data_IF_747149429310
#
_entry.id   IF_747149429310
#
_cell.length_a   1.000
_cell.length_b   1.000
_cell.length_c   1.000
_cell.angle_alpha   90.00
_cell.angle_beta   90.00
_cell.angle_gamma   90.00
#
_symmetry.space_group_name_H-M   'P 1'
#
loop_
_entity.id
_entity.type
_entity.pdbx_description
1 polymer ?
2 polymer ?
3 polymer ?
#
# COMPACT_ATOMS: atom_id res chain seq x y z
N UNK A 8 -11.12 10.26 25.20
CA UNK A 8 -10.96 9.16 24.26
C UNK A 8 -10.17 8.01 24.87
N UNK A 9 -9.41 8.32 25.92
CA UNK A 9 -8.62 7.30 26.58
C UNK A 9 -9.52 6.17 27.08
N UNK A 10 -9.08 4.93 26.85
CA UNK A 10 -9.88 3.78 27.20
C UNK A 10 -10.97 3.51 26.20
N UNK A 11 -11.84 2.57 26.55
CA UNK A 11 -12.96 2.21 25.69
C UNK A 11 -13.93 3.38 25.60
N UNK A 12 -14.30 3.74 24.37
CA UNK A 12 -15.20 4.86 24.13
C UNK A 12 -16.30 4.41 23.18
N UNK A 13 -17.57 4.57 23.53
CA UNK A 13 -18.65 4.29 22.57
C UNK A 13 -18.73 5.36 21.51
N UNK A 14 -19.36 4.99 20.39
CA UNK A 14 -19.50 5.90 19.25
C UNK A 14 -20.80 5.56 18.53
N UNK A 15 -21.50 6.60 18.09
CA UNK A 15 -22.70 6.47 17.29
C UNK A 15 -22.60 7.44 16.13
N UNK A 16 -22.61 6.91 14.90
CA UNK A 16 -22.40 7.71 13.70
C UNK A 16 -23.66 7.64 12.85
N UNK A 17 -24.25 8.79 12.57
CA UNK A 17 -25.42 8.89 11.71
C UNK A 17 -25.12 9.88 10.60
N UNK A 18 -25.53 9.53 9.37
CA UNK A 18 -25.26 10.39 8.23
C UNK A 18 -26.33 10.19 7.18
N UNK A 19 -26.42 11.14 6.26
CA UNK A 19 -27.34 11.07 5.13
C UNK A 19 -26.65 11.64 3.90
N UNK A 20 -27.02 11.13 2.74
CA UNK A 20 -26.37 11.55 1.50
C UNK A 20 -27.27 11.37 0.30
N UNK A 21 -26.93 12.10 -0.76
CA UNK A 21 -27.67 12.07 -2.03
C UNK A 21 -26.73 11.67 -3.16
N UNK A 22 -27.20 10.73 -3.98
CA UNK A 22 -26.46 10.26 -5.14
C UNK A 22 -27.43 10.17 -6.31
N UNK A 23 -27.26 11.05 -7.29
CA UNK A 23 -28.07 11.02 -8.51
C UNK A 23 -29.56 11.05 -8.19
N UNK A 24 -29.93 11.90 -7.23
CA UNK A 24 -31.31 12.06 -6.84
C UNK A 24 -31.83 11.02 -5.86
N UNK A 25 -31.01 10.07 -5.46
CA UNK A 25 -31.39 9.04 -4.49
C UNK A 25 -30.85 9.44 -3.12
N UNK A 26 -31.74 9.60 -2.15
CA UNK A 26 -31.38 10.00 -0.80
C UNK A 26 -31.39 8.78 0.11
N UNK A 27 -30.34 8.63 0.91
CA UNK A 27 -30.24 7.50 1.82
C UNK A 27 -29.47 7.90 3.06
N UNK A 28 -29.89 7.37 4.21
CA UNK A 28 -29.27 7.67 5.49
C UNK A 28 -28.85 6.37 6.17
N UNK A 29 -27.71 6.41 6.85
CA UNK A 29 -27.15 5.25 7.54
C UNK A 29 -26.82 5.65 8.97
N UNK A 30 -27.23 4.81 9.92
CA UNK A 30 -26.94 5.01 11.34
C UNK A 30 -26.26 3.76 11.87
N UNK A 31 -25.30 3.95 12.76
CA UNK A 31 -24.54 2.82 13.29
C UNK A 31 -23.98 3.13 14.66
N UNK A 32 -23.63 2.06 15.36
CA UNK A 32 -23.14 2.14 16.73
C UNK A 32 -21.95 1.19 16.91
N UNK A 33 -21.10 1.51 17.87
CA UNK A 33 -19.99 0.64 18.18
C UNK A 33 -19.10 1.22 19.25
N UNK A 34 -17.89 0.69 19.35
CA UNK A 34 -16.96 1.11 20.39
C UNK A 34 -15.54 1.04 19.88
N UNK A 35 -14.68 1.90 20.43
CA UNK A 35 -13.28 1.93 20.05
C UNK A 35 -12.38 1.96 21.26
N UNK A 36 -11.27 1.22 21.17
CA UNK A 36 -10.24 1.18 22.19
C UNK A 36 -8.97 1.77 21.59
N UNK A 37 -8.67 3.02 21.96
CA UNK A 37 -7.46 3.66 21.45
C UNK A 37 -6.20 3.02 22.02
N UNK A 38 -6.25 2.60 23.28
CA UNK A 38 -5.08 1.98 23.89
C UNK A 38 -4.71 0.70 23.16
N UNK A 39 -5.71 -0.12 22.80
CA UNK A 39 -5.48 -1.34 22.04
C UNK A 39 -5.47 -1.10 20.54
N UNK A 40 -5.80 0.10 20.08
CA UNK A 40 -5.83 0.36 18.65
C UNK A 40 -6.84 -0.48 17.90
N UNK A 41 -8.04 -0.62 18.46
CA UNK A 41 -9.08 -1.44 17.85
C UNK A 41 -10.36 -0.63 17.72
N UNK A 42 -11.17 -0.96 16.72
CA UNK A 42 -12.42 -0.25 16.52
C UNK A 42 -13.46 -1.22 15.97
N UNK A 43 -14.64 -1.24 16.57
CA UNK A 43 -15.72 -2.14 16.17
C UNK A 43 -16.97 -1.30 15.90
N UNK A 44 -17.64 -1.58 14.80
CA UNK A 44 -18.82 -0.82 14.41
C UNK A 44 -19.86 -1.74 13.78
N UNK A 45 -21.11 -1.27 13.81
CA UNK A 45 -22.24 -1.95 13.18
C UNK A 45 -23.16 -0.89 12.62
N UNK A 46 -23.39 -0.95 11.31
CA UNK A 46 -24.19 0.05 10.60
C UNK A 46 -25.51 -0.55 10.14
N UNK A 47 -26.41 0.34 9.73
CA UNK A 47 -27.66 -0.07 9.08
C UNK A 47 -28.24 1.16 8.38
N UNK A 48 -28.81 0.94 7.20
CA UNK A 48 -29.49 1.98 6.46
C UNK A 48 -30.99 1.92 6.77
N UNK A 49 -31.52 3.01 7.31
CA UNK A 49 -32.96 3.06 7.58
C UNK A 49 -33.77 2.96 6.30
N UNK A 50 -33.25 3.47 5.19
CA UNK A 50 -33.93 3.34 3.91
C UNK A 50 -33.92 1.89 3.45
N UNK A 51 -34.90 1.56 2.60
CA UNK A 51 -35.05 0.18 2.17
C UNK A 51 -33.83 -0.34 1.43
N UNK A 52 -33.32 0.45 0.49
CA UNK A 52 -32.18 0.04 -0.33
C UNK A 52 -31.21 1.19 -0.47
N UNK A 53 -29.92 0.87 -0.47
CA UNK A 53 -28.87 1.86 -0.65
C UNK A 53 -28.37 1.80 -2.08
N UNK A 54 -28.49 2.87 -2.88
CA UNK A 54 -28.33 2.72 -4.33
C UNK A 54 -26.96 2.19 -4.76
N UNK A 55 -25.89 2.58 -4.06
CA UNK A 55 -24.53 2.23 -4.46
C UNK A 55 -24.01 1.09 -3.59
N UNK A 56 -22.88 0.48 -3.93
CA UNK A 56 -22.31 -0.54 -3.05
C UNK A 56 -21.90 0.06 -1.71
N UNK A 57 -22.01 -0.75 -0.66
CA UNK A 57 -21.65 -0.27 0.68
C UNK A 57 -20.19 0.14 0.80
N UNK A 58 -19.22 -0.64 0.32
CA UNK A 58 -17.81 -0.32 0.62
C UNK A 58 -17.41 1.10 0.26
N UNK A 59 -17.90 1.62 -0.85
CA UNK A 59 -17.55 2.98 -1.26
C UNK A 59 -17.96 4.01 -0.21
N UNK A 60 -18.91 3.67 0.66
CA UNK A 60 -19.25 4.51 1.80
C UNK A 60 -18.76 3.95 3.12
N UNK A 61 -18.47 2.66 3.21
CA UNK A 61 -17.81 2.14 4.39
C UNK A 61 -16.47 2.84 4.58
N UNK A 62 -15.75 3.08 3.48
CA UNK A 62 -14.48 3.77 3.58
C UNK A 62 -14.66 5.18 4.16
N UNK A 63 -15.69 5.89 3.70
CA UNK A 63 -15.93 7.24 4.20
C UNK A 63 -16.34 7.22 5.68
N UNK A 64 -17.24 6.31 6.04
CA UNK A 64 -17.67 6.23 7.43
C UNK A 64 -16.54 5.85 8.35
N UNK A 65 -15.59 5.03 7.88
CA UNK A 65 -14.45 4.63 8.69
C UNK A 65 -13.44 5.76 8.83
N UNK A 66 -12.95 6.26 7.70
CA UNK A 66 -11.92 7.29 7.70
C UNK A 66 -12.45 8.68 8.04
N UNK A 67 -13.71 8.78 8.49
CA UNK A 67 -14.22 10.05 8.94
C UNK A 67 -13.74 10.45 10.32
N UNK A 68 -13.27 9.49 11.12
CA UNK A 68 -12.79 9.74 12.47
C UNK A 68 -11.44 9.06 12.64
N UNK A 69 -10.47 9.80 13.17
CA UNK A 69 -9.15 9.27 13.48
C UNK A 69 -8.82 9.31 14.96
N UNK A 70 -9.72 9.80 15.81
CA UNK A 70 -9.42 9.90 17.23
C UNK A 70 -9.17 8.53 17.84
N UNK A 71 -9.99 7.54 17.48
CA UNK A 71 -9.82 6.21 18.03
C UNK A 71 -8.50 5.58 17.62
N UNK A 72 -8.00 5.91 16.44
CA UNK A 72 -6.79 5.28 15.93
C UNK A 72 -5.63 5.47 16.91
N UNK A 73 -4.90 4.39 17.16
CA UNK A 73 -3.76 4.43 18.06
C UNK A 73 -2.53 4.95 17.33
N UNK A 74 -1.65 5.60 18.09
CA UNK A 74 -0.41 6.15 17.57
C UNK A 74 0.75 5.75 18.48
N UNK A 75 1.97 5.71 17.94
CA UNK A 75 3.13 5.38 18.78
C UNK A 75 3.42 6.50 19.76
N UNK A 76 4.20 6.15 20.79
CA UNK A 76 4.50 7.11 21.86
C UNK A 76 5.14 8.37 21.31
N UNK A 77 6.09 8.23 20.38
CA UNK A 77 6.75 9.41 19.83
C UNK A 77 5.77 10.29 19.06
N UNK A 78 4.73 9.70 18.47
CA UNK A 78 3.75 10.43 17.68
C UNK A 78 2.53 10.85 18.48
N UNK A 79 2.46 10.50 19.77
CA UNK A 79 1.29 10.87 20.56
C UNK A 79 1.12 12.38 20.62
N UNK A 80 2.20 13.11 20.85
CA UNK A 80 2.13 14.57 20.82
C UNK A 80 1.90 15.09 19.41
N UNK A 81 2.42 14.38 18.40
CA UNK A 81 2.32 14.84 17.02
C UNK A 81 0.88 14.84 16.51
N UNK A 82 0.01 14.01 17.05
CA UNK A 82 -1.34 13.88 16.51
C UNK A 82 -2.10 15.19 16.65
N UNK A 83 -2.83 15.56 15.58
CA UNK A 83 -3.67 16.75 15.60
C UNK A 83 -5.11 16.40 15.97
N UNK A 84 -5.60 15.24 15.52
CA UNK A 84 -7.00 14.90 15.70
C UNK A 84 -7.36 14.80 17.18
N UNK A 85 -6.50 14.17 17.98
CA UNK A 85 -6.79 14.03 19.40
C UNK A 85 -6.80 15.39 20.10
N UNK A 86 -5.93 16.30 19.67
CA UNK A 86 -5.87 17.62 20.29
C UNK A 86 -7.18 18.38 20.08
N UNK A 87 -7.78 18.26 18.89
CA UNK A 87 -9.00 18.97 18.55
C UNK A 87 -10.26 18.23 19.00
N UNK A 88 -10.11 17.06 19.63
CA UNK A 88 -11.29 16.30 20.05
C UNK A 88 -12.21 17.09 20.98
N UNK A 89 -11.71 17.84 21.97
CA UNK A 89 -12.63 18.47 22.93
C UNK A 89 -13.68 19.36 22.28
N UNK A 90 -13.33 20.10 21.23
CA UNK A 90 -14.26 21.00 20.57
C UNK A 90 -14.57 20.58 19.14
N UNK A 91 -14.09 19.42 18.71
CA UNK A 91 -14.49 18.87 17.42
C UNK A 91 -13.73 19.46 16.26
N UNK A 92 -14.03 18.94 15.07
CA UNK A 92 -13.41 19.40 13.84
C UNK A 92 -14.30 19.00 12.66
N UNK A 93 -14.12 19.73 11.55
CA UNK A 93 -14.92 19.53 10.34
C UNK A 93 -13.99 19.12 9.22
N UNK A 94 -14.34 18.04 8.52
CA UNK A 94 -13.56 17.51 7.41
C UNK A 94 -14.32 17.68 6.10
N UNK A 95 -13.62 18.16 5.08
CA UNK A 95 -14.12 18.21 3.72
C UNK A 95 -13.30 17.22 2.89
N UNK A 96 -13.99 16.24 2.30
CA UNK A 96 -13.33 15.17 1.56
C UNK A 96 -13.82 15.16 0.13
N UNK A 97 -12.86 15.05 -0.81
CA UNK A 97 -13.14 14.87 -2.22
C UNK A 97 -12.55 13.54 -2.65
N UNK A 98 -13.37 12.69 -3.24
CA UNK A 98 -12.95 11.37 -3.71
C UNK A 98 -13.24 11.30 -5.20
N UNK A 99 -12.20 11.07 -5.99
CA UNK A 99 -12.32 10.92 -7.44
C UNK A 99 -12.19 9.42 -7.74
N UNK A 100 -13.29 8.79 -8.11
CA UNK A 100 -13.27 7.41 -8.54
C UNK A 100 -12.70 7.29 -9.95
N UNK A 101 -12.18 6.11 -10.27
CA UNK A 101 -11.59 5.84 -11.58
C UNK A 101 -12.72 5.61 -12.59
N UNK A 102 -13.26 6.71 -13.08
CA UNK A 102 -14.30 6.78 -14.11
C UNK A 102 -15.69 6.43 -13.56
N UNK A 103 -15.82 6.07 -12.28
CA UNK A 103 -17.12 5.82 -11.69
C UNK A 103 -17.81 7.07 -11.19
N UNK A 104 -17.10 8.21 -11.16
CA UNK A 104 -17.68 9.48 -10.77
C UNK A 104 -16.89 10.11 -9.62
N UNK A 105 -17.62 10.84 -8.76
CA UNK A 105 -16.97 11.61 -7.72
C UNK A 105 -17.89 11.73 -6.50
N UNK A 106 -17.27 11.64 -5.31
CA UNK A 106 -17.91 11.94 -4.04
C UNK A 106 -17.38 13.25 -3.48
N UNK A 107 -18.31 14.07 -2.98
CA UNK A 107 -17.97 15.26 -2.20
C UNK A 107 -18.69 15.16 -0.87
N UNK A 108 -17.92 15.14 0.23
CA UNK A 108 -18.51 14.92 1.54
C UNK A 108 -18.01 15.96 2.53
N UNK A 109 -18.90 16.32 3.46
CA UNK A 109 -18.56 17.21 4.56
C UNK A 109 -19.04 16.57 5.86
N UNK A 110 -18.13 16.45 6.83
CA UNK A 110 -18.42 15.77 8.08
C UNK A 110 -17.99 16.62 9.26
N UNK A 111 -18.66 16.41 10.38
CA UNK A 111 -18.32 17.04 11.65
C UNK A 111 -18.17 15.95 12.71
N UNK A 112 -17.07 15.99 13.45
CA UNK A 112 -16.77 15.01 14.49
C UNK A 112 -16.52 15.76 15.78
N UNK A 113 -17.19 15.35 16.86
CA UNK A 113 -17.02 16.03 18.13
C UNK A 113 -17.43 15.12 19.28
N UNK A 114 -16.85 15.39 20.45
CA UNK A 114 -17.15 14.64 21.67
C UNK A 114 -18.32 15.34 22.36
N UNK A 115 -19.53 14.88 22.07
CA UNK A 115 -20.74 15.45 22.64
C UNK A 115 -21.03 14.76 23.97
N UNK A 116 -21.21 15.57 25.02
CA UNK A 116 -21.40 14.98 26.33
C UNK A 116 -20.20 14.13 26.69
N UNK A 117 -20.45 12.86 27.00
CA UNK A 117 -19.39 11.89 27.27
C UNK A 117 -19.31 10.81 26.21
N UNK A 118 -19.80 11.09 25.00
CA UNK A 118 -19.74 10.13 23.90
C UNK A 118 -19.36 10.85 22.62
N UNK A 119 -18.64 10.15 21.75
CA UNK A 119 -18.19 10.71 20.48
C UNK A 119 -19.30 10.60 19.43
N UNK A 120 -19.42 11.63 18.61
CA UNK A 120 -20.47 11.70 17.59
C UNK A 120 -19.85 12.19 16.29
N UNK A 121 -20.32 11.61 15.18
CA UNK A 121 -19.89 12.00 13.83
C UNK A 121 -21.12 12.12 12.95
N UNK A 122 -21.18 13.19 12.16
CA UNK A 122 -22.25 13.39 11.20
C UNK A 122 -21.62 13.72 9.85
N UNK A 123 -22.25 13.24 8.77
CA UNK A 123 -21.70 13.35 7.44
C UNK A 123 -22.80 13.68 6.44
N UNK A 124 -22.49 14.54 5.47
CA UNK A 124 -23.35 14.82 4.33
C UNK A 124 -22.55 14.49 3.06
N UNK A 125 -23.17 13.75 2.15
CA UNK A 125 -22.49 13.22 0.98
C UNK A 125 -23.24 13.59 -0.29
N UNK A 126 -22.49 13.90 -1.35
CA UNK A 126 -23.06 14.14 -2.67
C UNK A 126 -22.29 13.35 -3.70
N UNK A 127 -23.00 12.62 -4.54
CA UNK A 127 -22.40 11.84 -5.62
C UNK A 127 -22.72 12.47 -6.96
N UNK A 128 -21.72 12.49 -7.86
CA UNK A 128 -21.85 13.16 -9.15
C UNK A 128 -21.08 12.37 -10.22
N UNK A 129 -21.52 12.54 -11.47
CA UNK A 129 -20.85 11.98 -12.64
C UNK A 129 -20.99 10.46 -12.68
N UNK A 130 -22.18 9.95 -12.40
CA UNK A 130 -22.45 8.52 -12.40
C UNK A 130 -23.27 8.15 -13.63
N UNK A 131 -22.95 6.99 -14.20
CA UNK A 131 -23.64 6.49 -15.39
C UNK A 131 -23.92 5.01 -15.23
N UNK A 132 -25.04 4.57 -15.82
CA UNK A 132 -25.39 3.15 -15.80
C UNK A 132 -24.30 2.33 -16.51
N UNK A 133 -24.23 1.05 -16.15
CA UNK A 133 -23.25 0.08 -16.62
C UNK A 133 -21.93 0.23 -15.88
N UNK A 134 -21.81 1.18 -14.96
CA UNK A 134 -20.61 1.31 -14.17
C UNK A 134 -20.53 0.29 -13.05
N UNK A 135 -19.37 0.24 -12.41
CA UNK A 135 -19.15 -0.73 -11.35
C UNK A 135 -20.06 -0.45 -10.15
N UNK A 136 -20.13 0.81 -9.71
CA UNK A 136 -20.97 1.15 -8.57
C UNK A 136 -22.44 1.04 -8.93
N UNK A 137 -22.81 1.42 -10.16
CA UNK A 137 -24.20 1.28 -10.58
C UNK A 137 -24.62 -0.18 -10.62
N UNK A 138 -23.75 -1.05 -11.12
CA UNK A 138 -24.06 -2.45 -11.26
C UNK A 138 -23.93 -3.28 -10.01
N UNK A 139 -23.49 -2.70 -8.90
CA UNK A 139 -23.31 -3.42 -7.64
C UNK A 139 -22.37 -4.61 -7.82
N UNK A 140 -21.38 -4.47 -8.70
CA UNK A 140 -20.43 -5.55 -8.97
C UNK A 140 -19.38 -5.69 -7.87
N UNK A 141 -19.22 -4.67 -7.02
CA UNK A 141 -18.23 -4.75 -5.95
C UNK A 141 -18.61 -5.84 -4.96
N UNK A 142 -17.61 -6.59 -4.51
CA UNK A 142 -17.84 -7.66 -3.55
C UNK A 142 -17.93 -7.09 -2.14
N UNK A 143 -18.00 -7.97 -1.15
CA UNK A 143 -18.09 -7.59 0.25
C UNK A 143 -16.73 -7.52 0.93
N UNK A 144 -15.65 -7.85 0.23
CA UNK A 144 -14.32 -7.85 0.83
C UNK A 144 -13.74 -6.43 0.84
N UNK A 145 -12.68 -6.26 1.61
CA UNK A 145 -12.00 -4.98 1.74
C UNK A 145 -10.49 -5.20 1.69
N UNK A 146 -9.75 -4.09 1.70
CA UNK A 146 -8.29 -4.13 1.64
C UNK A 146 -7.71 -3.13 2.63
N UNK A 147 -6.55 -3.47 3.17
CA UNK A 147 -5.81 -2.54 4.00
C UNK A 147 -5.22 -1.42 3.14
N UNK A 148 -4.95 -0.28 3.76
CA UNK A 148 -4.52 0.89 3.01
C UNK A 148 -3.58 1.74 3.85
N UNK A 149 -2.96 2.72 3.20
CA UNK A 149 -2.07 3.67 3.84
C UNK A 149 -2.51 5.09 3.50
N UNK A 150 -2.55 5.95 4.51
CA UNK A 150 -3.01 7.32 4.37
C UNK A 150 -1.89 8.25 4.82
N UNK A 151 -1.53 9.22 3.97
CA UNK A 151 -0.46 10.16 4.29
C UNK A 151 -1.07 11.45 4.83
N UNK A 152 -0.47 11.97 5.90
CA UNK A 152 -0.98 13.12 6.65
C UNK A 152 0.10 14.19 6.66
N UNK A 153 -0.28 15.42 6.28
CA UNK A 153 0.66 16.55 6.25
C UNK A 153 -0.04 17.80 6.75
N UNK A 154 0.73 18.68 7.38
CA UNK A 154 0.18 19.91 7.94
C UNK A 154 0.08 21.01 6.88
N UNK A 155 -0.66 22.06 7.22
CA UNK A 155 -0.76 23.24 6.36
C UNK A 155 -1.08 24.43 7.26
N UNK A 156 -0.09 25.29 7.48
CA UNK A 156 -0.27 26.45 8.36
C UNK A 156 -1.09 27.55 7.69
N UNK A 157 -1.02 27.66 6.35
CA UNK A 157 -1.78 28.70 5.66
C UNK A 157 -3.27 28.54 5.91
N UNK A 158 -3.78 27.33 5.82
CA UNK A 158 -5.17 27.04 6.14
C UNK A 158 -5.37 26.61 7.59
N UNK A 159 -4.29 26.51 8.36
CA UNK A 159 -4.38 26.10 9.76
C UNK A 159 -5.10 24.75 9.88
N UNK A 160 -4.75 23.82 9.00
CA UNK A 160 -5.44 22.54 8.97
C UNK A 160 -4.53 21.42 8.50
N UNK A 161 -5.02 20.20 8.70
CA UNK A 161 -4.29 18.99 8.34
C UNK A 161 -4.93 18.42 7.07
N UNK A 162 -4.08 18.02 6.12
CA UNK A 162 -4.50 17.51 4.83
C UNK A 162 -4.03 16.07 4.69
N UNK A 163 -4.94 15.20 4.29
CA UNK A 163 -4.64 13.79 4.11
C UNK A 163 -4.86 13.40 2.66
N UNK A 164 -4.04 12.47 2.17
CA UNK A 164 -4.19 11.98 0.81
C UNK A 164 -3.86 10.49 0.74
N UNK A 165 -4.52 9.81 -0.20
CA UNK A 165 -4.17 8.42 -0.48
C UNK A 165 -4.95 7.86 -1.67
N UNK A 166 -4.68 6.61 -2.01
CA UNK A 166 -5.40 5.90 -3.06
C UNK A 166 -6.04 4.67 -2.47
N UNK A 167 -7.31 4.43 -2.82
CA UNK A 167 -8.08 3.31 -2.31
C UNK A 167 -8.41 2.38 -3.47
N UNK A 168 -8.12 1.09 -3.30
CA UNK A 168 -8.41 0.08 -4.31
C UNK A 168 -9.66 -0.68 -3.90
N UNK A 169 -10.72 -0.52 -4.68
CA UNK A 169 -11.97 -1.25 -4.47
C UNK A 169 -12.08 -2.39 -5.48
N UNK A 170 -12.68 -3.48 -5.05
CA UNK A 170 -12.68 -4.72 -5.83
C UNK A 170 -14.01 -4.92 -6.54
N UNK A 171 -13.97 -5.64 -7.66
CA UNK A 171 -15.14 -5.91 -8.48
C UNK A 171 -15.27 -7.41 -8.69
N UNK A 172 -16.51 -7.87 -8.85
CA UNK A 172 -16.77 -9.31 -8.93
C UNK A 172 -15.96 -9.97 -10.03
N UNK A 173 -15.84 -9.30 -11.18
CA UNK A 173 -15.03 -9.82 -12.27
C UNK A 173 -13.53 -9.68 -12.01
N UNK A 174 -13.14 -9.08 -10.88
CA UNK A 174 -11.75 -8.86 -10.54
C UNK A 174 -11.26 -7.46 -10.79
N UNK A 175 -12.02 -6.65 -11.52
CA UNK A 175 -11.59 -5.28 -11.82
C UNK A 175 -11.33 -4.52 -10.52
N UNK A 176 -10.23 -3.77 -10.50
CA UNK A 176 -9.81 -3.01 -9.33
C UNK A 176 -9.90 -1.53 -9.67
N UNK A 177 -10.65 -0.79 -8.86
CA UNK A 177 -10.84 0.64 -9.05
C UNK A 177 -9.92 1.39 -8.10
N UNK A 178 -8.96 2.13 -8.66
CA UNK A 178 -8.09 3.00 -7.88
C UNK A 178 -8.73 4.38 -7.82
N UNK A 179 -9.15 4.78 -6.62
CA UNK A 179 -9.81 6.06 -6.41
C UNK A 179 -8.92 6.95 -5.56
N UNK A 180 -8.77 8.21 -5.97
CA UNK A 180 -7.97 9.16 -5.21
C UNK A 180 -8.81 9.81 -4.13
N UNK A 181 -8.30 9.81 -2.89
CA UNK A 181 -9.00 10.37 -1.75
C UNK A 181 -8.18 11.52 -1.19
N UNK A 182 -8.80 12.70 -1.08
CA UNK A 182 -8.17 13.87 -0.49
C UNK A 182 -9.07 14.43 0.61
N UNK A 183 -8.46 14.79 1.73
CA UNK A 183 -9.18 15.28 2.90
C UNK A 183 -8.53 16.56 3.40
N UNK A 184 -9.35 17.52 3.81
CA UNK A 184 -8.91 18.73 4.47
C UNK A 184 -9.67 18.86 5.78
N UNK A 185 -8.96 19.20 6.85
CA UNK A 185 -9.59 19.31 8.16
C UNK A 185 -9.44 20.72 8.72
N UNK A 186 -10.47 21.17 9.41
CA UNK A 186 -10.48 22.49 10.05
C UNK A 186 -10.92 22.28 11.49
N UNK A 187 -10.11 22.65 12.48
CA UNK A 187 -10.53 22.48 13.89
C UNK A 187 -11.59 23.51 14.27
N UNK A 188 -12.71 23.01 14.79
CA UNK A 188 -13.76 23.90 15.28
C UNK A 188 -13.24 24.71 16.47
N UNK A 189 -12.45 24.07 17.34
CA UNK A 189 -11.95 24.75 18.51
C UNK A 189 -10.82 25.71 18.19
N UNK A 190 -10.53 26.56 19.18
CA UNK A 190 -9.46 27.56 19.08
C UNK A 190 -8.23 27.17 19.88
N UNK A 191 -8.13 25.92 20.32
CA UNK A 191 -7.04 25.49 21.18
C UNK A 191 -5.78 25.21 20.40
N UNK A 192 -4.80 24.57 21.05
CA UNK A 192 -3.53 24.25 20.37
C UNK A 192 -3.72 23.13 19.35
N UNK A 193 -3.13 23.32 18.17
CA UNK A 193 -3.32 22.36 17.09
C UNK A 193 -2.33 21.20 17.20
N UNK A 194 -1.06 21.51 17.46
CA UNK A 194 -0.02 20.48 17.47
C UNK A 194 0.02 19.72 16.15
N UNK A 195 -0.07 20.46 15.05
CA UNK A 195 -0.14 19.84 13.73
C UNK A 195 1.14 19.06 13.45
N UNK A 196 1.05 17.78 13.07
CA UNK A 196 2.28 17.04 12.71
C UNK A 196 2.70 17.34 11.29
N UNK A 197 4.03 17.39 11.09
CA UNK A 197 4.56 17.73 9.77
C UNK A 197 4.19 16.67 8.73
N UNK A 198 4.51 15.40 9.01
CA UNK A 198 4.26 14.32 8.06
C UNK A 198 4.20 13.00 8.82
N UNK A 199 3.18 12.19 8.50
CA UNK A 199 3.14 10.84 9.04
C UNK A 199 2.08 10.02 8.31
N UNK A 200 2.29 8.71 8.25
CA UNK A 200 1.40 7.81 7.50
C UNK A 200 0.74 6.83 8.46
N UNK A 201 -0.56 6.63 8.28
CA UNK A 201 -1.34 5.68 9.07
C UNK A 201 -1.72 4.48 8.21
N UNK A 202 -1.42 3.28 8.70
CA UNK A 202 -1.83 2.05 8.05
C UNK A 202 -3.13 1.56 8.68
N UNK A 203 -4.12 1.28 7.83
CA UNK A 203 -5.43 0.82 8.25
C UNK A 203 -5.64 -0.61 7.77
N UNK A 204 -6.09 -1.51 8.66
CA UNK A 204 -6.40 -2.92 8.30
C UNK A 204 -7.84 -3.20 8.69
N UNK A 205 -8.77 -3.27 7.72
CA UNK A 205 -10.23 -3.41 8.00
C UNK A 205 -10.80 -4.73 7.46
N UNK A 206 -11.59 -5.45 8.28
CA UNK A 206 -12.24 -6.74 7.87
C UNK A 206 -13.74 -6.61 8.11
N UNK A 207 -14.58 -7.14 7.21
CA UNK A 207 -16.06 -7.00 7.29
C UNK A 207 -16.71 -8.38 7.50
N UNK A 208 -17.68 -8.50 8.41
CA UNK A 208 -18.41 -9.77 8.70
C UNK A 208 -19.91 -9.51 8.81
N UNK A 209 -20.75 -10.56 8.70
CA UNK A 209 -22.21 -10.45 8.82
C UNK A 209 -22.68 -11.37 9.93
N UNK A 210 -23.78 -10.96 10.59
CA UNK A 210 -24.36 -11.74 11.67
C UNK A 210 -25.59 -12.47 11.14
N UNK A 211 -25.58 -13.80 11.04
CA UNK A 211 -26.76 -14.51 10.52
C UNK A 211 -28.00 -14.37 11.40
N UNK A 212 -27.91 -13.73 12.56
CA UNK A 212 -29.07 -13.66 13.45
C UNK A 212 -30.22 -12.90 12.80
N UNK A 213 -29.93 -11.79 12.11
CA UNK A 213 -30.92 -10.91 11.55
C UNK A 213 -30.86 -10.91 10.04
N UNK A 214 -32.00 -10.64 9.40
CA UNK A 214 -32.04 -10.47 7.95
C UNK A 214 -31.50 -9.12 7.51
N UNK A 215 -31.49 -8.12 8.39
CA UNK A 215 -30.98 -6.80 8.04
C UNK A 215 -29.49 -6.86 7.71
N UNK A 216 -29.10 -6.10 6.69
CA UNK A 216 -27.69 -6.01 6.34
C UNK A 216 -26.91 -5.40 7.50
N UNK A 217 -25.90 -6.13 7.99
CA UNK A 217 -25.20 -5.78 9.22
C UNK A 217 -23.96 -4.94 8.98
N UNK A 218 -23.09 -5.35 8.06
CA UNK A 218 -21.83 -4.66 7.81
C UNK A 218 -20.99 -4.58 9.08
N UNK A 219 -20.99 -5.66 9.87
CA UNK A 219 -20.16 -5.69 11.07
C UNK A 219 -18.72 -5.42 10.67
N UNK A 220 -18.13 -4.38 11.24
CA UNK A 220 -16.89 -3.83 10.70
C UNK A 220 -15.85 -3.68 11.80
N UNK A 221 -14.61 -4.04 11.48
CA UNK A 221 -13.51 -4.00 12.43
C UNK A 221 -12.34 -3.27 11.79
N UNK A 222 -11.74 -2.34 12.55
CA UNK A 222 -10.55 -1.61 12.11
C UNK A 222 -9.42 -1.74 13.12
N UNK A 223 -8.20 -1.82 12.59
CA UNK A 223 -6.98 -1.63 13.36
C UNK A 223 -6.14 -0.62 12.60
N UNK A 224 -5.99 0.58 13.17
CA UNK A 224 -5.30 1.68 12.52
C UNK A 224 -4.10 2.05 13.38
N UNK A 225 -2.92 2.09 12.77
CA UNK A 225 -1.68 2.41 13.48
C UNK A 225 -0.86 3.41 12.68
N UNK A 226 -0.35 4.43 13.38
CA UNK A 226 0.44 5.48 12.74
C UNK A 226 1.93 5.12 12.75
N UNK A 227 2.66 5.82 11.88
CA UNK A 227 4.10 5.62 11.76
C UNK A 227 4.69 6.64 10.79
N UNK B 1 -1.63 -19.63 10.02
CA UNK B 1 -3.01 -19.98 9.58
C UNK B 1 -3.08 -20.12 8.06
N UNK B 2 -2.75 -19.04 7.36
CA UNK B 2 -2.87 -18.98 5.90
C UNK B 2 -1.61 -18.33 5.34
N UNK B 3 -1.12 -18.86 4.22
CA UNK B 3 0.06 -18.30 3.57
C UNK B 3 -0.08 -18.41 2.06
N UNK B 4 0.59 -17.51 1.36
CA UNK B 4 0.69 -17.51 -0.10
C UNK B 4 2.15 -17.51 -0.51
N UNK B 5 2.52 -18.39 -1.42
CA UNK B 5 3.90 -18.53 -1.88
C UNK B 5 3.89 -18.51 -3.41
N UNK B 6 4.57 -17.54 -4.00
CA UNK B 6 4.63 -17.41 -5.44
C UNK B 6 6.06 -17.59 -5.93
N UNK B 7 6.21 -18.32 -7.03
CA UNK B 7 7.52 -18.66 -7.57
C UNK B 7 7.44 -18.64 -9.08
N UNK B 8 8.56 -18.99 -9.73
CA UNK B 8 8.68 -18.95 -11.17
C UNK B 8 9.29 -17.70 -11.74
N UNK B 9 9.66 -16.74 -10.90
CA UNK B 9 10.25 -15.50 -11.40
C UNK B 9 11.65 -15.74 -11.95
N UNK B 10 11.89 -15.27 -13.17
CA UNK B 10 13.19 -15.38 -13.79
C UNK B 10 13.31 -14.32 -14.87
N UNK B 11 14.54 -13.91 -15.16
CA UNK B 11 14.78 -12.92 -16.19
C UNK B 11 14.59 -13.53 -17.57
N UNK B 12 13.97 -12.76 -18.46
CA UNK B 12 13.63 -13.23 -19.81
C UNK B 12 13.98 -12.15 -20.81
N UNK B 13 14.66 -12.53 -21.88
CA UNK B 13 14.91 -11.59 -22.96
C UNK B 13 13.61 -11.29 -23.69
N UNK B 14 13.52 -10.14 -24.37
CA UNK B 14 12.26 -9.79 -25.03
C UNK B 14 11.84 -10.86 -26.03
N UNK B 15 10.53 -11.11 -26.07
CA UNK B 15 9.98 -12.12 -26.94
C UNK B 15 9.87 -13.51 -26.34
N UNK B 16 10.40 -13.72 -25.14
CA UNK B 16 10.35 -15.02 -24.50
C UNK B 16 9.01 -15.27 -23.81
N UNK B 17 8.90 -16.46 -23.24
CA UNK B 17 7.71 -16.89 -22.51
C UNK B 17 8.09 -17.28 -21.10
N UNK B 18 7.30 -16.82 -20.12
CA UNK B 18 7.56 -17.10 -18.71
C UNK B 18 6.27 -17.49 -18.03
N UNK B 19 6.38 -18.37 -17.04
CA UNK B 19 5.23 -18.85 -16.27
C UNK B 19 5.48 -18.63 -14.79
N UNK B 20 4.59 -17.87 -14.16
CA UNK B 20 4.61 -17.65 -12.71
C UNK B 20 3.53 -18.50 -12.07
N UNK B 21 3.76 -18.92 -10.82
CA UNK B 21 2.83 -19.82 -10.13
C UNK B 21 2.69 -19.38 -8.69
N UNK B 22 1.46 -19.09 -8.27
CA UNK B 22 1.16 -18.74 -6.89
C UNK B 22 0.37 -19.86 -6.24
N UNK B 23 0.93 -20.46 -5.20
CA UNK B 23 0.29 -21.50 -4.43
C UNK B 23 -0.22 -20.94 -3.10
N UNK B 24 -1.27 -21.57 -2.57
CA UNK B 24 -1.92 -21.15 -1.35
C UNK B 24 -1.84 -22.25 -0.31
N UNK B 25 -2.00 -21.87 0.95
CA UNK B 25 -2.01 -22.82 2.05
C UNK B 25 -2.91 -22.29 3.15
N UNK B 26 -3.75 -23.17 3.69
CA UNK B 26 -4.63 -22.81 4.79
C UNK B 26 -6.00 -22.30 4.39
N UNK B 27 -6.35 -22.35 3.11
CA UNK B 27 -7.67 -21.90 2.67
C UNK B 27 -7.91 -22.40 1.25
N UNK B 28 -9.16 -22.65 0.88
CA UNK B 28 -9.45 -23.06 -0.50
C UNK B 28 -9.23 -21.91 -1.47
N UNK B 29 -8.91 -22.27 -2.72
CA UNK B 29 -8.67 -21.28 -3.75
C UNK B 29 -9.92 -21.16 -4.63
N UNK B 30 -10.71 -22.24 -4.67
CA UNK B 30 -11.85 -22.27 -5.57
C UNK B 30 -12.93 -21.28 -5.15
N UNK B 31 -13.02 -20.97 -3.86
CA UNK B 31 -14.11 -20.17 -3.31
C UNK B 31 -13.81 -18.68 -3.29
N UNK B 32 -12.64 -18.26 -3.79
CA UNK B 32 -12.26 -16.85 -3.73
C UNK B 32 -11.53 -16.47 -5.02
N UNK B 33 -11.57 -15.17 -5.32
CA UNK B 33 -10.89 -14.63 -6.49
C UNK B 33 -9.39 -14.51 -6.21
N UNK B 34 -8.62 -14.38 -7.31
CA UNK B 34 -7.17 -14.25 -7.22
C UNK B 34 -6.74 -13.02 -8.00
N UNK B 35 -5.61 -12.43 -7.62
CA UNK B 35 -5.20 -11.17 -8.24
C UNK B 35 -3.68 -11.08 -8.27
N UNK B 36 -3.18 -10.37 -9.29
CA UNK B 36 -1.75 -10.16 -9.48
C UNK B 36 -1.51 -8.68 -9.69
N UNK B 37 -0.85 -8.05 -8.73
CA UNK B 37 -0.46 -6.65 -8.80
C UNK B 37 0.97 -6.54 -9.31
N UNK B 38 1.34 -5.33 -9.72
CA UNK B 38 2.68 -5.06 -10.21
C UNK B 38 3.13 -3.72 -9.67
N UNK B 39 4.39 -3.65 -9.23
CA UNK B 39 4.97 -2.36 -8.87
C UNK B 39 6.43 -2.32 -9.31
N UNK B 40 6.81 -1.21 -9.92
CA UNK B 40 8.15 -0.92 -10.37
C UNK B 40 8.98 -0.36 -9.23
N UNK B 41 10.31 -0.44 -9.31
CA UNK B 41 11.14 0.17 -8.25
C UNK B 41 10.84 1.65 -8.12
N UNK B 42 10.49 2.06 -6.90
CA UNK B 42 10.14 3.45 -6.66
C UNK B 42 8.91 3.90 -7.41
N UNK B 43 7.86 3.06 -7.43
CA UNK B 43 6.62 3.40 -8.10
C UNK B 43 5.46 2.81 -7.30
N UNK B 44 4.29 3.44 -7.45
CA UNK B 44 3.11 2.98 -6.75
C UNK B 44 2.64 1.63 -7.31
N UNK B 45 2.10 0.81 -6.41
CA UNK B 45 1.62 -0.52 -6.79
C UNK B 45 0.35 -0.42 -7.61
N UNK B 46 0.21 -1.35 -8.56
CA UNK B 46 -0.91 -1.31 -9.49
C UNK B 46 -1.36 -2.74 -9.80
N UNK B 47 -2.64 -2.89 -10.09
CA UNK B 47 -3.24 -4.19 -10.37
C UNK B 47 -3.15 -4.48 -11.87
N UNK B 48 -2.35 -5.47 -12.25
CA UNK B 48 -2.19 -5.81 -13.66
C UNK B 48 -3.18 -6.88 -14.10
N UNK B 49 -3.39 -7.94 -13.31
CA UNK B 49 -4.22 -9.04 -13.75
C UNK B 49 -5.06 -9.56 -12.58
N UNK B 50 -6.12 -10.29 -12.91
CA UNK B 50 -6.86 -10.97 -11.86
C UNK B 50 -7.97 -11.82 -12.45
N UNK B 51 -8.52 -12.66 -11.58
CA UNK B 51 -9.45 -13.71 -11.95
C UNK B 51 -10.55 -13.82 -10.90
N UNK B 52 -11.79 -13.81 -11.38
CA UNK B 52 -12.95 -13.76 -10.50
C UNK B 52 -13.06 -15.04 -9.66
N UNK B 53 -13.76 -14.92 -8.54
CA UNK B 53 -13.93 -16.07 -7.65
C UNK B 53 -14.64 -17.21 -8.37
N UNK B 54 -15.69 -16.88 -9.13
CA UNK B 54 -16.40 -17.90 -9.89
C UNK B 54 -15.53 -18.49 -10.99
N UNK B 55 -14.57 -17.71 -11.50
CA UNK B 55 -13.69 -18.17 -12.56
C UNK B 55 -14.26 -18.05 -13.96
N UNK B 56 -15.48 -17.52 -14.10
CA UNK B 56 -16.07 -17.41 -15.44
C UNK B 56 -15.30 -16.44 -16.30
N UNK B 57 -14.83 -15.33 -15.73
CA UNK B 57 -14.15 -14.29 -16.48
C UNK B 57 -12.93 -13.81 -15.70
N UNK B 58 -11.96 -13.27 -16.45
CA UNK B 58 -10.77 -12.68 -15.87
C UNK B 58 -10.59 -11.26 -16.40
N UNK B 59 -10.00 -10.40 -15.58
CA UNK B 59 -9.90 -8.98 -15.88
C UNK B 59 -8.46 -8.52 -15.81
N UNK B 60 -8.04 -7.76 -16.82
CA UNK B 60 -6.69 -7.22 -16.91
C UNK B 60 -6.77 -5.70 -17.07
N UNK B 61 -5.60 -5.06 -16.94
CA UNK B 61 -5.51 -3.64 -17.20
C UNK B 61 -5.39 -3.37 -18.70
N UNK B 62 -5.42 -2.09 -19.06
CA UNK B 62 -5.48 -1.72 -20.48
C UNK B 62 -4.27 -2.24 -21.25
N UNK B 63 -3.08 -2.07 -20.67
CA UNK B 63 -1.86 -2.37 -21.42
C UNK B 63 -1.64 -3.87 -21.56
N UNK B 64 -1.86 -4.63 -20.48
CA UNK B 64 -1.50 -6.05 -20.47
C UNK B 64 -2.64 -6.97 -20.88
N UNK B 65 -3.80 -6.42 -21.23
CA UNK B 65 -4.94 -7.27 -21.55
C UNK B 65 -4.58 -8.19 -22.71
N UNK B 66 -4.83 -9.49 -22.52
CA UNK B 66 -4.50 -10.51 -23.49
C UNK B 66 -3.09 -11.06 -23.35
N UNK B 67 -2.21 -10.37 -22.64
CA UNK B 67 -0.85 -10.86 -22.48
C UNK B 67 -0.75 -11.92 -21.39
N UNK B 68 -1.41 -11.71 -20.24
CA UNK B 68 -1.20 -12.56 -19.09
C UNK B 68 -1.86 -13.92 -19.24
N UNK B 69 -3.08 -13.97 -19.76
CA UNK B 69 -3.78 -15.23 -20.03
C UNK B 69 -3.70 -16.16 -18.82
N UNK B 70 -4.33 -15.73 -17.72
CA UNK B 70 -4.18 -16.42 -16.44
C UNK B 70 -5.05 -17.67 -16.42
N UNK B 71 -4.70 -18.60 -15.53
CA UNK B 71 -5.45 -19.85 -15.40
C UNK B 71 -5.37 -20.33 -13.96
N UNK B 72 -6.33 -21.21 -13.61
CA UNK B 72 -6.48 -21.72 -12.25
C UNK B 72 -6.99 -23.15 -12.29
N UNK B 73 -6.52 -23.96 -11.35
CA UNK B 73 -7.00 -25.31 -11.12
C UNK B 73 -7.31 -25.46 -9.63
N UNK B 74 -8.56 -25.81 -9.31
CA UNK B 74 -8.97 -25.89 -7.92
C UNK B 74 -8.21 -27.01 -7.19
N UNK B 75 -8.07 -28.17 -7.82
CA UNK B 75 -7.43 -29.29 -7.16
C UNK B 75 -5.97 -29.00 -6.85
N UNK B 76 -5.26 -28.38 -7.78
CA UNK B 76 -3.84 -28.09 -7.57
C UNK B 76 -3.65 -27.07 -6.44
N UNK B 77 -4.67 -26.24 -6.17
CA UNK B 77 -4.55 -25.16 -5.20
C UNK B 77 -3.46 -24.18 -5.61
N UNK B 78 -3.30 -23.98 -6.91
CA UNK B 78 -2.27 -23.10 -7.45
C UNK B 78 -2.80 -22.40 -8.69
N UNK B 79 -2.42 -21.14 -8.85
CA UNK B 79 -2.80 -20.33 -10.01
C UNK B 79 -1.56 -20.08 -10.85
N UNK B 80 -1.75 -20.11 -12.17
CA UNK B 80 -0.65 -19.97 -13.12
C UNK B 80 -0.88 -18.76 -14.02
N UNK B 81 0.17 -17.99 -14.22
CA UNK B 81 0.17 -16.82 -15.09
C UNK B 81 1.20 -17.02 -16.20
N UNK B 82 0.79 -16.77 -17.44
CA UNK B 82 1.62 -16.98 -18.61
C UNK B 82 2.02 -15.64 -19.21
N UNK B 83 3.32 -15.42 -19.38
CA UNK B 83 3.81 -14.14 -19.87
C UNK B 83 3.32 -13.87 -21.29
N UNK B 84 3.36 -14.88 -22.15
CA UNK B 84 3.01 -14.72 -23.57
C UNK B 84 3.98 -13.70 -24.14
N UNK B 85 3.51 -12.65 -24.82
CA UNK B 85 4.41 -11.62 -25.33
C UNK B 85 5.01 -10.82 -24.18
N UNK B 86 6.25 -10.38 -24.36
CA UNK B 86 6.99 -9.65 -23.35
C UNK B 86 7.40 -8.29 -23.89
N UNK B 87 7.36 -7.28 -23.02
CA UNK B 87 7.77 -5.92 -23.34
C UNK B 87 8.59 -5.38 -22.19
N UNK B 88 9.43 -4.37 -22.44
CA UNK B 88 10.25 -3.83 -21.35
C UNK B 88 9.44 -3.30 -20.19
N UNK B 89 8.21 -2.86 -20.44
CA UNK B 89 7.38 -2.30 -19.36
C UNK B 89 7.14 -3.32 -18.25
N UNK B 90 7.29 -4.61 -18.54
CA UNK B 90 7.13 -5.65 -17.54
C UNK B 90 8.31 -5.74 -16.58
N UNK B 91 9.24 -4.78 -16.63
CA UNK B 91 10.38 -4.79 -15.72
C UNK B 91 9.94 -4.74 -14.26
N UNK B 92 8.76 -4.22 -13.99
CA UNK B 92 8.26 -4.13 -12.62
C UNK B 92 8.01 -5.54 -12.05
N UNK B 93 7.98 -5.62 -10.73
CA UNK B 93 7.87 -6.91 -10.05
C UNK B 93 6.40 -7.18 -9.76
N UNK B 94 6.10 -8.45 -9.48
CA UNK B 94 4.73 -8.91 -9.33
C UNK B 94 4.44 -9.38 -7.92
N UNK B 95 3.19 -9.23 -7.52
CA UNK B 95 2.69 -9.65 -6.21
C UNK B 95 1.39 -10.42 -6.39
N UNK B 96 1.20 -11.43 -5.56
CA UNK B 96 0.05 -12.32 -5.61
C UNK B 96 -0.85 -12.02 -4.41
N UNK B 97 -2.14 -11.76 -4.67
CA UNK B 97 -3.06 -11.29 -3.64
C UNK B 97 -4.36 -12.07 -3.68
N UNK B 98 -4.83 -12.46 -2.50
CA UNK B 98 -6.17 -13.01 -2.29
C UNK B 98 -6.56 -12.71 -0.85
N UNK B 99 -7.70 -12.06 -0.65
CA UNK B 99 -8.11 -11.55 0.66
C UNK B 99 -9.34 -12.31 1.17
N UNK B 100 -9.09 -13.30 2.01
CA UNK B 100 -10.14 -14.00 2.76
C UNK B 100 -10.12 -13.45 4.18
N UNK B 101 -11.26 -12.98 4.66
CA UNK B 101 -11.27 -12.28 5.93
C UNK B 101 -10.37 -11.07 5.84
N UNK B 102 -9.40 -10.96 6.74
CA UNK B 102 -8.43 -9.89 6.66
C UNK B 102 -7.55 -10.07 5.42
N UNK B 103 -7.14 -8.94 4.84
CA UNK B 103 -6.40 -8.96 3.58
C UNK B 103 -5.04 -9.62 3.77
N UNK B 104 -4.58 -10.33 2.73
CA UNK B 104 -3.31 -11.03 2.73
C UNK B 104 -2.52 -10.66 1.48
N UNK B 105 -1.25 -10.33 1.64
CA UNK B 105 -0.34 -10.11 0.52
C UNK B 105 0.69 -11.23 0.49
N UNK B 106 0.98 -11.74 -0.70
CA UNK B 106 2.06 -12.71 -0.84
C UNK B 106 3.39 -12.03 -1.10
N UNK B 107 4.47 -12.71 -0.71
CA UNK B 107 5.81 -12.15 -0.90
C UNK B 107 6.14 -11.99 -2.37
N UNK B 108 5.58 -12.85 -3.23
CA UNK B 108 5.78 -12.69 -4.66
C UNK B 108 7.22 -12.95 -5.08
N UNK B 109 7.48 -12.61 -6.35
CA UNK B 109 8.82 -12.69 -6.92
C UNK B 109 9.04 -11.52 -7.86
N UNK B 110 10.30 -11.21 -8.09
CA UNK B 110 10.71 -10.11 -8.96
C UNK B 110 11.12 -10.66 -10.32
N UNK B 111 10.65 -10.01 -11.38
CA UNK B 111 10.95 -10.40 -12.75
C UNK B 111 11.26 -9.13 -13.54
N UNK B 112 12.33 -9.17 -14.34
CA UNK B 112 12.71 -8.04 -15.16
C UNK B 112 13.20 -8.56 -16.51
N UNK B 113 12.75 -7.90 -17.58
CA UNK B 113 13.04 -8.37 -18.93
C UNK B 113 14.51 -8.16 -19.27
N UNK B 114 15.09 -7.04 -18.85
CA UNK B 114 16.46 -6.69 -19.23
C UNK B 114 16.59 -6.58 -20.74
N UNK C 4 20.74 14.26 -4.63
CA UNK C 4 19.97 13.04 -4.78
C UNK C 4 20.87 11.87 -5.18
N UNK C 5 20.60 10.70 -4.61
CA UNK C 5 21.41 9.51 -4.85
C UNK C 5 20.81 8.72 -6.00
N UNK C 6 21.60 8.49 -7.04
CA UNK C 6 21.18 7.70 -8.20
C UNK C 6 22.10 6.49 -8.30
N UNK C 7 21.50 5.30 -8.35
CA UNK C 7 22.22 4.04 -8.52
C UNK C 7 21.78 3.40 -9.82
N UNK C 8 22.75 2.89 -10.59
CA UNK C 8 22.44 2.27 -11.87
C UNK C 8 23.50 1.22 -12.19
N UNK C 9 23.30 0.53 -13.31
CA UNK C 9 24.24 -0.47 -13.77
C UNK C 9 23.96 -1.89 -13.33
N UNK C 10 22.71 -2.22 -13.01
CA UNK C 10 22.32 -3.57 -12.58
C UNK C 10 21.45 -4.25 -13.59
N UNK C 11 21.63 -5.55 -13.76
CA UNK C 11 20.83 -6.33 -14.68
C UNK C 11 20.99 -7.81 -14.44
N UNK C 12 20.01 -8.58 -14.93
CA UNK C 12 20.05 -10.02 -14.77
C UNK C 12 21.21 -10.61 -15.56
N UNK C 13 21.90 -11.58 -14.95
CA UNK C 13 23.07 -12.21 -15.58
C UNK C 13 23.18 -13.66 -15.15
N UNK C 14 24.17 -14.36 -15.71
CA UNK C 14 24.47 -15.73 -15.33
C UNK C 14 25.48 -15.73 -14.19
N UNK C 15 25.71 -16.93 -13.63
CA UNK C 15 26.68 -17.08 -12.57
C UNK C 15 28.10 -16.89 -13.09
N UNK C 16 28.97 -16.34 -12.25
CA UNK C 16 30.35 -16.12 -12.61
C UNK C 16 30.61 -14.86 -13.39
N UNK C 17 29.65 -13.95 -13.47
CA UNK C 17 29.82 -12.71 -14.17
C UNK C 17 30.17 -11.56 -13.24
N UNK C 18 30.80 -10.53 -13.82
CA UNK C 18 31.22 -9.35 -13.08
C UNK C 18 30.43 -8.15 -13.57
N UNK C 19 29.63 -7.57 -12.67
CA UNK C 19 28.84 -6.36 -12.96
C UNK C 19 29.23 -5.25 -11.98
N UNK C 20 29.11 -4.01 -12.45
CA UNK C 20 29.48 -2.83 -11.69
C UNK C 20 28.25 -1.97 -11.47
N UNK C 21 27.96 -1.63 -10.22
CA UNK C 21 26.87 -0.75 -9.86
C UNK C 21 27.44 0.62 -9.49
N UNK C 22 26.99 1.65 -10.19
CA UNK C 22 27.51 3.01 -10.01
C UNK C 22 26.50 3.81 -9.20
N UNK C 23 26.97 4.42 -8.11
CA UNK C 23 26.18 5.30 -7.27
C UNK C 23 26.80 6.70 -7.26
N UNK C 24 25.96 7.71 -7.50
CA UNK C 24 26.40 9.09 -7.57
C UNK C 24 25.39 9.99 -6.88
N UNK C 25 25.88 10.95 -6.10
CA UNK C 25 25.04 11.94 -5.45
C UNK C 25 25.12 13.24 -6.25
N UNK C 26 23.97 13.72 -6.73
CA UNK C 26 23.93 14.97 -7.49
C UNK C 26 24.25 16.18 -6.62
N UNK C 27 24.28 16.02 -5.29
CA UNK C 27 24.47 17.12 -4.36
C UNK C 27 25.97 17.43 -4.23
N UNK C 28 26.54 17.94 -5.31
CA UNK C 28 27.93 18.36 -5.28
C UNK C 28 28.86 17.24 -4.91
N UNK C 29 29.71 17.49 -3.92
CA UNK C 29 30.76 16.55 -3.55
C UNK C 29 30.18 15.31 -2.88
N UNK C 30 30.86 14.18 -3.09
CA UNK C 30 30.51 12.91 -2.46
C UNK C 30 31.57 12.40 -1.50
N UNK C 31 32.79 12.92 -1.57
CA UNK C 31 33.85 12.43 -0.68
C UNK C 31 33.50 12.68 0.78
N UNK C 32 32.83 13.80 1.07
CA UNK C 32 32.45 14.09 2.45
C UNK C 32 31.47 13.06 2.99
N UNK C 33 30.86 12.28 2.12
CA UNK C 33 29.76 11.38 2.49
C UNK C 33 30.27 9.94 2.53
N UNK C 34 30.12 9.28 3.68
CA UNK C 34 30.41 7.85 3.76
C UNK C 34 29.37 7.11 2.96
N UNK C 35 29.81 6.23 2.05
CA UNK C 35 28.93 5.59 1.08
C UNK C 35 28.87 4.09 1.34
N UNK C 36 27.65 3.55 1.43
CA UNK C 36 27.48 2.14 1.71
C UNK C 36 26.49 1.52 0.75
N UNK C 37 26.57 0.19 0.65
CA UNK C 37 25.67 -0.60 -0.17
C UNK C 37 25.07 -1.71 0.68
N UNK C 38 23.77 -1.92 0.51
CA UNK C 38 23.02 -2.96 1.20
C UNK C 38 22.22 -3.77 0.20
N UNK C 39 21.88 -4.99 0.57
CA UNK C 39 21.06 -5.87 -0.27
C UNK C 39 19.83 -6.36 0.49
N UNK C 40 18.69 -6.35 -0.19
CA UNK C 40 17.44 -6.87 0.33
C UNK C 40 17.08 -8.13 -0.46
N UNK C 41 16.94 -9.26 0.23
CA UNK C 41 16.53 -10.48 -0.41
C UNK C 41 15.03 -10.40 -0.75
N UNK C 42 14.54 -11.26 -1.64
CA UNK C 42 13.13 -11.18 -2.02
C UNK C 42 12.18 -11.27 -0.84
N UNK C 43 12.52 -12.07 0.17
CA UNK C 43 11.65 -12.22 1.33
C UNK C 43 12.38 -12.34 2.65
N UNK C 44 13.60 -11.82 2.73
CA UNK C 44 14.41 -11.88 3.93
C UNK C 44 14.79 -10.46 4.37
N UNK C 45 15.35 -10.38 5.57
CA UNK C 45 15.74 -9.10 6.13
C UNK C 45 16.90 -8.50 5.35
N UNK C 46 16.99 -7.18 5.37
CA UNK C 46 18.05 -6.48 4.67
C UNK C 46 19.41 -6.80 5.28
N UNK C 47 20.44 -6.76 4.45
CA UNK C 47 21.79 -7.11 4.87
C UNK C 47 22.78 -6.05 4.39
N UNK C 48 23.94 -6.01 5.05
CA UNK C 48 24.98 -5.05 4.76
C UNK C 48 25.92 -5.64 3.71
N UNK C 49 25.98 -5.00 2.54
CA UNK C 49 26.88 -5.47 1.49
C UNK C 49 28.29 -4.95 1.73
N UNK C 50 28.45 -3.64 1.79
CA UNK C 50 29.80 -3.07 1.93
C UNK C 50 29.69 -1.59 2.28
N UNK C 51 30.84 -1.00 2.61
CA UNK C 51 30.89 0.41 3.00
C UNK C 51 32.28 0.96 2.78
N UNK C 52 32.33 2.26 2.45
CA UNK C 52 33.56 3.02 2.28
C UNK C 52 33.39 4.35 3.00
N UNK C 53 34.44 4.78 3.72
CA UNK C 53 34.34 5.90 4.64
C UNK C 53 35.32 7.01 4.29
N UNK C 54 35.35 8.00 5.18
CA UNK C 54 36.18 9.19 4.97
C UNK C 54 37.65 8.82 4.94
N UNK C 55 38.11 8.02 5.90
CA UNK C 55 39.52 7.65 5.98
C UNK C 55 39.96 6.78 4.80
N UNK C 56 39.00 6.22 4.05
CA UNK C 56 39.31 5.32 2.97
C UNK C 56 39.19 3.85 3.32
N UNK C 57 39.03 3.53 4.60
CA UNK C 57 38.87 2.13 4.99
C UNK C 57 37.61 1.55 4.36
N UNK C 58 37.75 0.36 3.78
CA UNK C 58 36.65 -0.33 3.13
C UNK C 58 36.28 -1.56 3.95
N UNK C 59 35.00 -1.69 4.27
CA UNK C 59 34.51 -2.79 5.10
C UNK C 59 33.52 -3.60 4.30
N UNK C 60 33.73 -4.91 4.25
CA UNK C 60 32.84 -5.83 3.56
C UNK C 60 32.42 -6.94 4.52
N UNK C 61 31.19 -7.41 4.36
CA UNK C 61 30.69 -8.48 5.21
C UNK C 61 31.47 -9.77 4.96
N UNK C 62 31.49 -10.64 5.97
CA UNK C 62 32.30 -11.86 5.88
C UNK C 62 31.81 -12.75 4.75
N UNK C 63 30.49 -12.84 4.55
CA UNK C 63 29.96 -13.70 3.50
C UNK C 63 30.48 -13.28 2.13
N UNK C 64 30.71 -11.99 1.94
CA UNK C 64 31.10 -11.46 0.64
C UNK C 64 32.57 -11.10 0.57
N UNK C 65 33.32 -11.27 1.66
CA UNK C 65 34.71 -10.84 1.69
C UNK C 65 35.52 -11.55 0.63
N UNK C 66 36.37 -10.79 -0.07
CA UNK C 66 37.21 -11.34 -1.10
C UNK C 66 36.57 -11.44 -2.47
N UNK C 67 35.31 -11.00 -2.63
CA UNK C 67 34.62 -11.09 -3.91
C UNK C 67 34.20 -9.74 -4.49
N UNK C 68 33.82 -8.76 -3.67
CA UNK C 68 33.39 -7.48 -4.18
C UNK C 68 34.40 -6.41 -3.78
N UNK C 69 34.32 -5.25 -4.45
CA UNK C 69 35.20 -4.14 -4.12
C UNK C 69 34.49 -2.82 -4.39
N UNK C 70 34.63 -1.88 -3.46
CA UNK C 70 34.14 -0.52 -3.64
C UNK C 70 35.30 0.37 -4.03
N UNK C 71 35.09 1.23 -5.03
CA UNK C 71 36.08 2.20 -5.45
C UNK C 71 35.41 3.56 -5.58
N UNK C 72 35.95 4.56 -4.89
CA UNK C 72 35.54 5.94 -5.06
C UNK C 72 36.54 6.61 -5.99
N UNK C 73 36.05 7.12 -7.12
CA UNK C 73 36.92 7.68 -8.15
C UNK C 73 37.03 9.18 -7.95
N UNK C 74 38.24 9.65 -7.60
CA UNK C 74 38.46 11.07 -7.43
C UNK C 74 38.21 11.83 -8.73
N UNK C 75 38.62 11.25 -9.85
CA UNK C 75 38.45 11.92 -11.15
C UNK C 75 36.97 12.13 -11.46
N UNK C 76 36.13 11.13 -11.18
CA UNK C 76 34.73 11.17 -11.55
C UNK C 76 33.80 11.51 -10.38
N UNK C 77 34.28 11.47 -9.14
CA UNK C 77 33.47 11.83 -7.98
C UNK C 77 32.24 10.92 -7.86
N UNK C 78 32.48 9.61 -8.00
CA UNK C 78 31.40 8.62 -7.98
C UNK C 78 31.91 7.34 -7.32
N UNK C 79 30.99 6.60 -6.69
CA UNK C 79 31.35 5.39 -5.94
C UNK C 79 30.79 4.19 -6.68
N UNK C 80 31.66 3.26 -7.06
CA UNK C 80 31.27 2.10 -7.85
C UNK C 80 31.54 0.83 -7.06
N UNK C 81 30.57 -0.07 -7.05
CA UNK C 81 30.71 -1.39 -6.45
C UNK C 81 30.90 -2.41 -7.57
N UNK C 82 32.09 -3.00 -7.65
CA UNK C 82 32.42 -4.01 -8.63
C UNK C 82 32.24 -5.39 -8.01
N UNK C 83 31.59 -6.28 -8.75
CA UNK C 83 31.28 -7.62 -8.27
C UNK C 83 32.05 -8.66 -9.07
N UNK C 84 32.47 -9.73 -8.41
CA UNK C 84 33.17 -10.83 -9.05
C UNK C 84 32.63 -12.14 -8.51
N UNK C 85 32.65 -13.17 -9.35
CA UNK C 85 32.18 -14.51 -8.98
C UNK C 85 30.77 -14.45 -8.40
N UNK C 86 29.89 -13.70 -9.06
CA UNK C 86 28.52 -13.57 -8.60
C UNK C 86 27.84 -14.93 -8.58
N UNK C 87 27.00 -15.15 -7.58
CA UNK C 87 26.40 -16.44 -7.30
C UNK C 87 24.90 -16.30 -7.07
N UNK C 88 24.15 -17.39 -7.15
CA UNK C 88 22.69 -17.30 -6.98
C UNK C 88 22.27 -16.71 -5.65
N UNK C 89 23.13 -16.75 -4.63
CA UNK C 89 22.80 -16.15 -3.34
C UNK C 89 22.70 -14.64 -3.40
N UNK C 90 23.13 -14.01 -4.49
CA UNK C 90 23.18 -12.56 -4.61
C UNK C 90 21.99 -11.97 -5.37
N UNK C 91 20.86 -12.68 -5.41
CA UNK C 91 19.69 -12.17 -6.13
C UNK C 91 19.09 -10.95 -5.47
N UNK C 92 19.50 -10.62 -4.25
CA UNK C 92 18.93 -9.50 -3.53
C UNK C 92 19.09 -8.18 -4.30
N UNK C 93 18.05 -7.36 -4.26
CA UNK C 93 18.12 -6.02 -4.85
C UNK C 93 19.09 -5.17 -4.04
N UNK C 94 19.86 -4.33 -4.73
CA UNK C 94 20.94 -3.56 -4.11
C UNK C 94 20.54 -2.09 -4.01
N UNK C 95 20.83 -1.50 -2.85
CA UNK C 95 20.56 -0.09 -2.57
C UNK C 95 21.84 0.59 -2.10
N UNK C 96 21.92 1.89 -2.40
CA UNK C 96 23.07 2.72 -2.07
C UNK C 96 22.63 3.80 -1.09
N UNK C 97 23.44 4.03 -0.06
CA UNK C 97 23.10 4.97 1.00
C UNK C 97 24.34 5.77 1.39
N UNK C 98 24.11 6.84 2.14
CA UNK C 98 25.21 7.66 2.62
C UNK C 98 24.93 8.24 3.99
N UNK C 99 26.01 8.47 4.74
CA UNK C 99 25.95 9.11 6.05
C UNK C 99 26.98 10.22 6.13
N UNK C 100 26.58 11.33 6.76
CA UNK C 100 27.44 12.48 6.96
C UNK C 100 28.36 12.34 8.15
N UNK C 101 28.12 11.37 9.04
CA UNK C 101 28.91 11.18 10.24
C UNK C 101 29.92 10.07 10.00
N UNK C 102 31.20 10.37 10.26
CA UNK C 102 32.26 9.39 10.03
C UNK C 102 32.04 8.14 10.90
N UNK C 103 31.58 8.33 12.13
CA UNK C 103 31.39 7.20 13.03
C UNK C 103 30.21 6.35 12.59
N UNK C 104 30.14 5.11 13.06
CA UNK C 104 29.06 4.22 12.62
C UNK C 104 27.69 4.71 13.05
N UNK C 105 26.69 4.38 12.25
CA UNK C 105 25.33 4.77 12.55
C UNK C 105 24.42 4.49 11.37
N UNK C 106 23.22 5.05 11.44
CA UNK C 106 22.24 4.90 10.37
C UNK C 106 22.56 5.87 9.24
N UNK C 107 22.38 5.39 8.01
CA UNK C 107 22.62 6.22 6.83
C UNK C 107 21.39 7.07 6.55
N UNK C 108 21.61 8.35 6.26
CA UNK C 108 20.50 9.26 6.00
C UNK C 108 19.95 9.09 4.59
N UNK C 109 20.79 9.29 3.58
CA UNK C 109 20.34 9.25 2.20
C UNK C 109 20.05 7.81 1.77
N UNK C 110 19.31 7.69 0.67
CA UNK C 110 18.97 6.37 0.13
C UNK C 110 18.70 6.51 -1.37
N UNK C 111 18.70 5.37 -2.06
CA UNK C 111 18.53 5.31 -3.50
C UNK C 111 17.41 4.33 -3.84
N UNK C 112 16.85 4.49 -5.04
CA UNK C 112 15.74 3.65 -5.46
C UNK C 112 16.16 2.18 -5.54
N UNK C 113 17.32 1.91 -6.15
CA UNK C 113 17.82 0.56 -6.26
C UNK C 113 17.50 -0.07 -7.61
N UNK C 114 18.25 -1.11 -7.95
CA UNK C 114 18.08 -1.84 -9.19
C UNK C 114 18.09 -3.34 -8.91
N UNK C 115 17.34 -4.14 -9.67
CA UNK C 115 17.36 -5.59 -9.46
C UNK C 115 18.63 -6.22 -10.01
N UNK C 116 19.10 -7.24 -9.31
CA UNK C 116 20.27 -8.01 -9.73
C UNK C 116 19.94 -9.49 -9.58
N UNK C 117 20.36 -10.30 -10.53
CA UNK C 117 19.98 -11.71 -10.56
C UNK C 117 21.14 -12.56 -11.07
N UNK C 118 21.02 -13.87 -10.84
CA UNK C 118 21.97 -14.85 -11.35
C UNK C 118 21.17 -16.02 -11.90
N UNK C 119 21.80 -16.79 -12.79
CA UNK C 119 21.23 -17.98 -13.42
C UNK C 119 19.94 -18.49 -12.75
#
# INVERSE_FOLDING_TARGET
MSKGEELFTGVVPILVELDGDVNGHKFSVRGEGEGDATNGKLTLKFICTTGKLPVPWPTLVTTLTYGVQCFSRYPDHMKRHDFFKSAMPEGYVQERTISFKDDGTYKTRAEVKFEGDTLVNRIELKGIDFKEDGNILGHKLEYNFNSHNVYITADKQKNGIKANFKIRHNVEDGSVQLADHYQQNTPIGDGPVLLPDNHYLSTQSVLSKDPNEKRDHMVLLEFVTAAGITHGMDELYK
QVQLVENGGACVKPGGSLRLSCAASGFPVNRYSMRWYRQAPGKEREWVAGMSSAGDRSSYEDSVKGRFTISRDDARNTVYLQMNSLKPEDTAVYYCNVNVGFEYWGQGTQVMVS
SQGQLVENGGGCVKAGGSLRLSCAASQGTLSNLVTGWFRRAPGKEREFVANIGRDGLTVYSNSVKGRFTISRDRAKNTVYLQMDSLKPEDTAVYYCAGRLSRFPGEYDYWSKGTPVMVS
#
